data_IF_470292299701
#
_entry.id   IF_470292299701
#
_cell.length_a   1.000
_cell.length_b   1.000
_cell.length_c   1.000
_cell.angle_alpha   90.00
_cell.angle_beta   90.00
_cell.angle_gamma   90.00
#
_symmetry.space_group_name_H-M   'P 1'
#
loop_
_entity.id
_entity.type
_entity.pdbx_description
1 polymer ?
#
# COMPACT_ATOMS: atom_id res chain seq x y z
N UNK A 1 -11.77 15.96 21.11
CA UNK A 1 -10.36 15.45 20.38
C UNK A 1 -9.42 16.54 19.84
N UNK A 2 -9.77 17.32 19.24
CA UNK A 2 -8.83 18.51 18.85
C UNK A 2 -8.04 19.20 19.59
N UNK A 3 -8.69 19.52 20.88
CA UNK A 3 -7.58 20.43 21.93
C UNK A 3 -7.07 19.56 22.48
N UNK A 4 -7.13 18.23 23.11
CA UNK A 4 -6.27 17.48 23.69
C UNK A 4 -5.20 16.91 22.41
N UNK A 5 -5.51 16.98 21.53
CA UNK A 5 -4.41 16.23 20.07
C UNK A 5 -3.19 17.74 20.00
N UNK A 6 -3.82 18.83 19.77
CA UNK A 6 -3.24 19.99 19.65
C UNK A 6 -2.35 20.24 21.05
N UNK A 7 -3.02 20.11 22.64
CA UNK A 7 -2.14 19.88 23.76
C UNK A 7 -0.81 18.70 23.69
N UNK A 8 -1.41 17.45 23.52
CA UNK A 8 -0.41 16.43 23.51
C UNK A 8 0.43 16.38 22.25
N UNK A 9 0.63 17.44 20.99
CA UNK A 9 1.62 18.18 20.04
C UNK A 9 2.61 18.84 20.87
N UNK A 10 1.49 19.60 21.48
CA UNK A 10 2.81 20.90 22.14
C UNK A 10 3.57 19.88 23.06
N UNK A 11 3.13 19.30 24.23
CA UNK A 11 3.24 18.87 24.96
C UNK A 11 4.86 17.91 24.32
N UNK A 12 4.48 17.26 23.28
CA UNK A 12 5.71 16.05 22.37
C UNK A 12 6.81 16.92 21.77
N UNK A 13 6.58 17.79 21.29
CA UNK A 13 7.60 18.93 20.89
C UNK A 13 8.65 19.77 21.74
N UNK A 14 7.73 20.05 22.83
CA UNK A 14 8.19 20.74 24.07
C UNK A 14 9.36 19.30 24.65
N UNK A 15 8.87 18.21 24.89
CA UNK A 15 9.89 17.08 25.69
C UNK A 15 10.93 16.21 24.44
N UNK A 16 10.48 16.37 23.04
CA UNK A 16 11.15 16.15 22.07
C UNK A 16 13.01 17.06 22.07
N UNK A 17 12.48 18.56 22.28
CA UNK A 17 13.19 19.49 22.15
C UNK A 17 14.50 19.57 23.44
N UNK A 18 14.11 18.70 24.81
CA UNK A 18 14.52 18.65 26.12
C UNK A 18 15.35 17.49 26.27
N UNK A 19 15.39 16.23 25.55
CA UNK A 19 15.43 14.70 25.84
C UNK A 19 16.32 14.38 24.64
N UNK A 20 17.44 13.66 25.14
CA UNK A 20 18.11 12.97 24.00
C UNK A 20 17.30 12.15 23.16
N UNK A 21 18.22 11.30 22.32
CA UNK A 21 17.33 10.44 21.27
C UNK A 21 18.01 9.06 22.57
N UNK A 22 17.17 7.96 22.19
CA UNK A 22 18.13 7.20 22.88
C UNK A 22 19.14 6.00 22.14
N UNK A 23 20.12 5.71 22.80
CA UNK A 23 21.10 5.02 22.41
C UNK A 23 21.46 3.56 22.11
N UNK A 24 20.63 2.76 23.31
CA UNK A 24 20.48 1.60 24.01
C UNK A 24 19.29 1.02 23.14
N UNK A 25 19.84 -0.41 22.21
CA UNK A 25 18.56 -1.18 21.64
C UNK A 25 17.63 -1.81 23.02
N UNK A 26 15.89 -2.04 22.60
CA UNK A 26 15.18 -2.07 22.82
C UNK A 26 13.70 -2.99 22.01
N UNK A 27 15.11 -3.49 20.76
CA UNK A 27 13.95 -3.75 19.81
C UNK A 27 12.95 -5.19 20.54
N UNK A 28 13.81 -5.58 21.05
CA UNK A 28 13.06 -7.20 21.87
C UNK A 28 12.25 -6.69 22.53
N UNK A 29 12.69 -5.94 23.92
CA UNK A 29 11.84 -5.94 24.52
C UNK A 29 10.67 -5.21 24.71
N UNK A 30 10.65 -4.27 23.45
CA UNK A 30 9.92 -3.08 23.93
C UNK A 30 8.87 -2.64 22.38
N UNK A 31 9.69 -3.31 21.31
CA UNK A 31 9.20 -3.02 19.86
C UNK A 31 9.69 -1.46 19.36
N UNK A 32 10.70 -0.80 20.19
CA UNK A 32 10.80 0.30 19.73
C UNK A 32 12.81 0.75 19.23
N UNK A 33 12.78 1.38 18.34
CA UNK A 33 14.15 1.79 17.96
C UNK A 33 15.00 2.61 18.18
N UNK A 34 16.24 2.77 18.39
CA UNK A 34 17.17 3.85 18.49
C UNK A 34 17.28 4.47 17.41
N UNK A 35 17.66 6.00 17.07
CA UNK A 35 17.76 6.30 15.52
C UNK A 35 18.82 5.77 14.83
N UNK A 36 20.09 5.07 15.48
CA UNK A 36 21.07 4.58 14.59
C UNK A 36 20.63 3.28 14.16
N UNK A 37 19.26 2.41 15.07
CA UNK A 37 18.89 1.41 14.23
C UNK A 37 17.48 1.77 13.46
N UNK A 38 16.63 2.63 13.57
CA UNK A 38 16.08 3.26 12.21
C UNK A 38 16.87 3.52 11.01
N UNK A 39 18.24 4.15 11.65
CA UNK A 39 18.98 4.64 10.18
C UNK A 39 19.39 3.11 9.11
N UNK A 40 19.93 2.23 10.43
CA UNK A 40 20.18 0.97 9.94
C UNK A 40 19.31 0.22 8.98
N UNK A 41 17.74 -0.03 10.02
CA UNK A 41 16.69 -0.59 9.34
C UNK A 41 16.45 0.03 7.71
N UNK A 42 16.75 1.17 7.29
CA UNK A 42 16.37 2.21 6.48
C UNK A 42 17.18 2.15 5.77
N UNK A 43 18.22 1.88 5.61
CA UNK A 43 19.52 1.52 4.80
C UNK A 43 19.29 -0.38 4.39
N UNK A 44 18.79 -1.00 5.13
CA UNK A 44 18.07 -2.79 4.66
C UNK A 44 17.07 -2.10 4.16
N UNK A 45 15.92 -1.67 4.08
CA UNK A 45 15.19 -1.19 3.34
C UNK A 45 15.36 -0.94 1.83
N UNK A 46 15.88 -0.18 2.11
CA UNK A 46 16.52 0.96 0.61
C UNK A 46 17.53 -0.03 0.17
N UNK A 47 18.09 -0.75 0.36
CA UNK A 47 19.10 -2.10 -0.60
C UNK A 47 18.30 -3.17 -0.84
N UNK A 48 17.46 -3.48 -0.36
CA UNK A 48 15.77 -4.51 -0.43
C UNK A 48 15.18 -4.12 -1.77
N UNK A 49 14.73 -3.17 -0.93
CA UNK A 49 13.29 -2.68 -1.71
C UNK A 49 13.78 -1.14 -2.30
N UNK A 50 14.00 -1.43 -3.86
CA UNK A 50 14.88 -0.01 -4.53
C UNK A 50 13.88 0.89 -4.54
N UNK A 51 12.55 0.71 -4.91
CA UNK A 51 11.56 1.26 -4.77
C UNK A 51 11.68 2.48 -3.77
N UNK A 52 12.04 2.29 -2.24
CA UNK A 52 12.50 3.53 -1.37
C UNK A 52 13.71 3.91 -1.32
N UNK A 53 13.79 5.21 -1.15
CA UNK A 53 14.73 5.78 -0.71
C UNK A 53 14.67 6.87 0.43
N UNK A 54 15.73 7.36 0.37
CA UNK A 54 16.25 8.26 1.94
C UNK A 54 16.01 9.57 1.17
N UNK A 55 15.26 10.45 1.99
CA UNK A 55 15.23 12.07 1.71
C UNK A 55 15.92 12.60 2.69
N UNK A 56 16.09 13.94 2.08
CA UNK A 56 16.75 14.66 3.36
C UNK A 56 15.78 15.85 3.49
N UNK A 57 14.39 15.80 3.30
CA UNK A 57 13.50 17.25 3.40
C UNK A 57 13.82 18.25 3.07
N UNK A 58 13.05 19.43 3.81
CA UNK A 58 13.13 20.87 3.73
C UNK A 58 14.40 21.14 4.94
N UNK A 59 15.49 22.06 4.58
CA UNK A 59 17.27 21.94 5.12
C UNK A 59 16.41 22.98 6.63
N UNK A 60 15.33 23.62 6.35
CA UNK A 60 14.56 24.55 7.55
C UNK A 60 14.26 23.49 8.91
N UNK A 61 13.46 22.33 8.00
CA UNK A 61 12.64 20.96 8.92
C UNK A 61 13.74 19.97 9.64
N UNK A 62 15.15 19.86 8.88
CA UNK A 62 15.82 18.66 9.97
C UNK A 62 15.93 18.73 10.85
N UNK A 63 16.17 17.27 11.01
CA UNK A 63 16.32 17.21 12.83
C UNK A 63 18.11 16.86 13.11
N UNK A 64 18.17 17.78 13.81
CA UNK A 64 19.71 17.25 14.34
C UNK A 64 20.52 15.76 14.74
N UNK A 65 19.37 15.09 14.84
CA UNK A 65 19.62 13.91 15.61
C UNK A 65 20.07 12.52 14.79
N UNK A 66 19.38 13.12 13.34
CA UNK A 66 19.13 12.23 12.05
C UNK A 66 20.61 12.79 11.50
N UNK A 67 20.97 11.62 10.38
CA UNK A 67 22.25 12.14 9.25
C UNK A 67 21.59 13.25 8.36
N UNK A 68 21.98 14.29 7.74
CA UNK A 68 21.33 15.36 7.01
C UNK A 68 20.49 14.80 5.87
N UNK A 69 21.04 13.57 5.35
CA UNK A 69 20.93 12.72 3.70
C UNK A 69 19.75 11.68 4.18
N UNK A 70 19.19 11.69 5.69
CA UNK A 70 18.47 10.10 6.06
C UNK A 70 17.27 10.73 6.85
N UNK A 71 16.85 11.42 6.71
CA UNK A 71 15.97 12.00 7.60
C UNK A 71 14.71 11.57 7.58
N UNK A 72 14.36 11.08 7.03
CA UNK A 72 13.13 10.25 5.99
C UNK A 72 12.80 9.11 5.33
N UNK A 73 12.46 8.64 5.04
CA UNK A 73 12.15 7.16 3.76
C UNK A 73 10.84 7.50 2.91
N UNK A 74 11.23 7.50 1.73
CA UNK A 74 9.99 7.60 0.79
C UNK A 74 9.61 6.30 -0.18
N UNK A 75 8.73 6.16 -0.62
CA UNK A 75 8.39 5.22 -2.08
C UNK A 75 7.33 6.20 -2.51
N UNK A 76 7.54 6.37 -4.27
CA UNK A 76 6.43 7.41 -4.54
C UNK A 76 6.11 6.35 -5.46
N UNK A 77 4.73 7.35 -5.72
CA UNK A 77 3.18 6.47 -7.07
C UNK A 77 3.44 4.70 -7.10
N UNK A 78 2.85 4.90 -5.36
CA UNK A 78 2.39 3.71 -5.41
C UNK A 78 1.09 2.97 -5.94
N UNK A 79 0.61 2.08 -6.60
CA UNK A 79 -0.23 2.36 -6.96
C UNK A 79 -1.92 1.86 -5.97
N UNK A 80 -3.06 2.31 -6.07
CA UNK A 80 -4.13 1.89 -5.25
C UNK A 80 -5.30 1.64 -6.30
N UNK A 81 -5.25 0.35 -6.61
CA UNK A 81 -6.89 -0.20 -7.66
C UNK A 81 -8.08 0.09 -7.23
N UNK A 82 -8.26 -0.51 -5.94
CA UNK A 82 -9.73 -0.40 -4.92
C UNK A 82 -9.62 -0.23 -3.63
N UNK A 83 -10.54 0.08 -3.31
CA UNK A 83 -10.58 0.57 -1.71
C UNK A 83 -10.60 -0.44 -0.65
N UNK A 84 -10.44 -0.10 0.41
CA UNK A 84 -10.12 -1.02 1.64
C UNK A 84 -11.37 -1.85 2.02
N UNK A 85 -12.59 -1.10 1.28
CA UNK A 85 -14.06 -1.78 1.70
C UNK A 85 -14.00 -3.08 0.80
N UNK A 86 -13.30 -2.51 -0.40
CA UNK A 86 -13.88 -4.08 -1.43
C UNK A 86 -12.66 -5.16 -1.02
N UNK A 87 -11.81 -5.19 -0.27
CA UNK A 87 -11.35 -6.04 0.25
C UNK A 87 -11.94 -6.99 1.36
N UNK A 88 -12.19 -6.09 2.18
CA UNK A 88 -13.17 -6.69 3.64
C UNK A 88 -14.42 -7.55 2.72
N UNK A 89 -14.73 -6.87 2.39
CA UNK A 89 -16.06 -7.61 1.73
C UNK A 89 -15.91 -8.88 1.72
N UNK A 90 -14.77 -9.11 0.59
CA UNK A 90 -14.36 -10.45 -0.15
C UNK A 90 -13.74 -11.23 0.85
N UNK A 91 -12.97 -10.63 1.86
CA UNK A 91 -12.96 -11.74 3.01
C UNK A 91 -13.82 -12.25 4.10
N UNK A 92 -14.69 -11.02 4.15
CA UNK A 92 -15.83 -11.60 5.16
C UNK A 92 -16.73 -13.45 4.03
N UNK A 93 -17.12 -12.72 3.07
CA UNK A 93 -17.70 -13.62 2.14
C UNK A 93 -16.27 -15.00 1.69
N UNK A 94 -15.24 -14.74 2.18
CA UNK A 94 -14.52 -16.33 2.14
C UNK A 94 -14.65 -16.38 3.74
N UNK A 95 -14.65 -16.21 4.37
CA UNK A 95 -15.12 -16.69 5.81
C UNK A 95 -13.88 -17.23 6.64
N UNK A 96 -12.94 -15.65 6.10
CA UNK A 96 -12.05 -15.44 6.52
C UNK A 96 -11.91 -14.86 8.24
N UNK A 97 -12.41 -15.12 9.29
CA UNK A 97 -11.86 -14.92 10.33
C UNK A 97 -10.96 -15.93 11.18
N UNK A 98 -9.75 -15.54 11.64
CA UNK A 98 -8.99 -15.70 13.01
C UNK A 98 -8.54 -14.78 13.65
N UNK A 99 -9.26 -14.87 14.86
CA UNK A 99 -9.00 -13.74 15.74
C UNK A 99 -7.76 -14.41 16.64
N UNK A 100 -6.67 -13.46 16.58
CA UNK A 100 -5.64 -13.29 17.86
C UNK A 100 -6.13 -12.99 18.73
N UNK A 101 -6.72 -14.11 19.50
CA UNK A 101 -6.89 -13.63 21.20
C UNK A 101 -7.52 -15.23 21.73
N UNK A 102 -6.64 -15.55 22.91
CA UNK A 102 -7.42 -16.28 23.92
C UNK A 102 -8.25 -15.33 24.32
N UNK A 103 -9.59 -16.26 24.43
CA UNK A 103 -10.72 -15.34 25.50
C UNK A 103 -10.89 -14.69 26.85
N UNK A 104 -9.50 -14.12 26.87
CA UNK A 104 -9.30 -13.93 28.17
C UNK A 104 -8.96 -12.23 28.69
N UNK A 105 -9.63 -11.72 28.36
CA UNK A 105 -9.91 -10.42 28.88
C UNK A 105 -8.84 -8.96 28.73
N UNK A 106 -9.02 -8.80 27.94
CA UNK A 106 -8.91 -6.69 27.16
C UNK A 106 -9.52 -7.22 25.91
N UNK A 107 -10.46 -6.02 25.28
CA UNK A 107 -10.77 -5.97 24.06
C UNK A 107 -9.85 -5.65 23.03
N UNK A 108 -8.88 -5.98 23.04
CA UNK A 108 -7.38 -5.58 22.15
C UNK A 108 -7.37 -6.90 21.21
N UNK A 109 -8.39 -7.48 20.07
CA UNK A 109 -8.46 -8.38 18.94
C UNK A 109 -8.10 -7.21 18.17
N UNK A 110 -6.30 -7.02 17.77
CA UNK A 110 -5.50 -7.36 16.58
C UNK A 110 -5.43 -8.07 16.03
N UNK A 111 -5.92 -8.38 14.80
CA UNK A 111 -6.17 -9.90 13.53
C UNK A 111 -4.73 -9.61 13.36
N UNK A 112 -3.82 -10.79 12.77
CA UNK A 112 -2.57 -10.88 12.36
C UNK A 112 -3.40 -11.87 11.10
N UNK A 113 -3.03 -11.03 10.11
CA UNK A 113 -3.37 -11.87 8.32
C UNK A 113 -2.15 -12.44 8.19
N UNK A 114 -1.78 -13.55 8.67
CA UNK A 114 -0.94 -14.45 8.48
C UNK A 114 -1.15 -15.87 8.92
N UNK A 115 -1.67 -16.68 9.47
CA UNK A 115 -1.59 -18.11 9.74
C UNK A 115 -1.83 -18.90 8.76
N UNK A 116 -0.62 -19.70 8.13
CA UNK A 116 -1.29 -21.05 6.82
C UNK A 116 -2.12 -21.53 7.53
N UNK A 117 -3.12 -22.28 6.74
CA UNK A 117 -3.99 -23.21 6.97
C UNK A 117 -3.17 -24.69 7.41
N UNK A 118 -3.80 -25.08 8.28
CA UNK A 118 -3.43 -26.27 8.76
C UNK A 118 -4.50 -27.20 8.73
N UNK A 119 -3.91 -28.01 8.17
CA UNK A 119 -4.75 -29.28 7.30
C UNK A 119 -5.39 -29.62 8.73
N UNK A 120 -6.72 -30.38 8.68
CA UNK A 120 -8.05 -31.01 9.29
C UNK A 120 -7.09 -31.77 10.47
N UNK A 121 -8.71 -32.08 10.98
CA UNK A 121 -9.21 -33.21 11.71
C UNK A 121 -10.73 -32.81 12.21
N UNK A 122 -11.90 -33.34 10.91
CA UNK A 122 -12.83 -34.17 11.13
C UNK A 122 -14.04 -33.90 12.04
N UNK A 123 -15.17 -33.02 12.09
CA UNK A 123 -16.27 -33.39 12.35
C UNK A 123 -17.26 -32.83 11.58
N UNK A 124 -18.01 -33.71 11.14
CA UNK A 124 -19.59 -33.65 10.36
C UNK A 124 -20.46 -32.49 10.55
N UNK A 125 -21.04 -32.16 9.68
CA UNK A 125 -22.39 -31.77 9.60
C UNK A 125 -22.12 -31.07 8.02
N UNK A 126 -23.25 -31.95 7.15
CA UNK A 126 -23.83 -31.19 6.05
C UNK A 126 -23.72 -30.14 5.62
N UNK A 127 -23.77 -30.04 3.83
CA UNK A 127 -24.01 -29.08 3.33
C UNK A 127 -23.12 -28.69 2.21
N UNK A 128 -22.56 -29.28 1.65
CA UNK A 128 -21.63 -28.98 0.31
C UNK A 128 -22.15 -29.27 -0.36
N UNK A 129 -22.03 -28.34 -1.85
CA UNK A 129 -22.59 -28.16 -3.16
C UNK A 129 -21.12 -28.86 -3.33
N UNK A 130 -21.36 -30.11 -4.57
CA UNK A 130 -20.53 -30.47 -4.96
C UNK A 130 -19.81 -29.54 -6.39
N UNK A 131 -18.54 -29.36 -6.57
CA UNK A 131 -17.84 -28.79 -7.58
C UNK A 131 -18.11 -29.84 -8.49
N UNK A 132 -19.37 -30.54 -9.74
CA UNK A 132 -19.28 -30.90 -10.77
C UNK A 132 -21.00 -30.75 -11.27
N UNK A 133 -20.69 -30.10 -12.09
CA UNK A 133 -22.09 -29.92 -13.37
C UNK A 133 -22.12 -28.19 -13.77
N UNK A 134 -21.16 -27.57 -13.93
CA UNK A 134 -21.78 -26.56 -15.37
C UNK A 134 -21.99 -27.06 -16.58
N UNK A 135 -23.82 -27.52 -16.49
CA UNK A 135 -24.30 -27.35 -17.90
C UNK A 135 -24.50 -26.17 -18.21
N UNK A 136 -23.66 -26.14 -19.43
CA UNK A 136 -23.57 -25.32 -20.51
C UNK A 136 -24.85 -25.07 -21.38
N UNK A 137 -25.90 -24.01 -21.07
CA UNK A 137 -26.90 -23.81 -21.44
C UNK A 137 -26.58 -23.22 -23.19
N UNK A 138 -27.12 -24.11 -23.61
CA UNK A 138 -27.01 -23.66 -25.26
C UNK A 138 -28.33 -22.79 -25.43
N UNK A 139 -27.98 -21.39 -25.87
CA UNK A 139 -28.93 -20.34 -26.43
C UNK A 139 -28.40 -19.26 -25.88
N UNK A 140 -27.45 -18.61 -26.49
CA UNK A 140 -27.42 -17.66 -27.00
C UNK A 140 -25.89 -16.92 -28.14
N UNK A 141 -26.68 -16.72 -29.16
CA UNK A 141 -25.41 -16.52 -30.57
C UNK A 141 -25.09 -15.31 -30.07
N UNK A 142 -23.32 -15.43 -30.04
CA UNK A 142 -22.14 -14.67 -29.94
C UNK A 142 -22.41 -14.47 -31.21
N UNK A 143 -22.55 -13.26 -32.08
CA UNK A 143 -22.76 -12.44 -33.07
C UNK A 143 -20.89 -12.03 -33.36
N UNK A 144 -20.46 -12.86 -34.36
CA UNK A 144 -19.26 -12.44 -34.99
C UNK A 144 -19.46 -11.06 -35.18
N UNK A 145 -18.52 -10.46 -35.18
CA UNK A 145 -17.81 -9.37 -35.95
C UNK A 145 -17.33 -9.67 -37.42
N UNK A 146 -18.01 -9.08 -38.91
CA UNK A 146 -18.10 -9.35 -39.46
C UNK A 146 -16.25 -8.89 -40.25
N UNK A 147 -15.33 -10.20 -39.86
CA UNK A 147 -13.93 -10.28 -40.63
C UNK A 147 -14.72 -10.30 -42.15
N UNK A 148 -14.63 -9.26 -43.23
CA UNK A 148 -14.60 -8.93 -44.65
C UNK A 148 -12.91 -9.62 -44.86
N UNK A 149 -13.13 -10.89 -44.97
CA UNK A 149 -12.45 -11.72 -46.16
C UNK A 149 -12.89 -12.47 -47.45
N UNK A 150 -12.77 -11.47 -48.22
CA UNK A 150 -12.94 -11.62 -49.69
C UNK A 150 -11.87 -11.25 -50.73
N UNK A 151 -11.42 -12.09 -51.12
CA UNK A 151 -10.54 -12.17 -52.08
C UNK A 151 -9.01 -13.40 -51.79
N UNK A 152 -9.04 -14.14 -52.86
CA UNK A 152 -7.80 -14.66 -53.30
C UNK A 152 -6.72 -13.83 -54.11
N UNK A 153 -5.94 -12.73 -54.05
CA UNK A 153 -4.98 -12.23 -55.20
C UNK A 153 -3.95 -12.04 -54.18
N UNK A 154 -2.83 -12.53 -54.44
CA UNK A 154 -1.40 -11.60 -54.14
C UNK A 154 -1.43 -10.69 -54.81
N UNK A 155 -1.66 -9.90 -54.20
CA UNK A 155 -1.15 -8.28 -54.51
C UNK A 155 0.13 -7.67 -53.84
N UNK A 156 1.25 -8.04 -54.57
CA UNK A 156 2.54 -7.90 -54.42
C UNK A 156 2.47 -5.76 -53.62
N UNK A 157 3.26 -6.76 -52.29
CA UNK A 157 3.04 -4.73 -51.56
C UNK A 157 3.99 -4.03 -52.62
N UNK A 158 3.46 -2.44 -53.13
CA UNK A 158 4.22 -2.19 -53.69
C UNK A 158 5.02 -1.31 -53.43
N UNK A 159 5.84 -1.32 -54.09
CA UNK A 159 7.35 -0.44 -53.59
C UNK A 159 7.24 0.99 -53.36
N UNK A 160 7.88 1.18 -52.13
CA UNK A 160 7.40 2.80 -50.81
C UNK A 160 8.54 3.95 -52.43
N UNK A 161 9.13 3.60 -53.31
CA UNK A 161 9.74 4.94 -53.98
C UNK A 161 8.67 5.24 -55.29
N UNK A 162 7.38 4.33 -55.21
CA UNK A 162 6.51 4.89 -56.16
C UNK A 162 5.57 5.95 -55.78
N UNK A 163 5.68 6.43 -54.76
CA UNK A 163 4.69 7.33 -53.92
C UNK A 163 5.89 8.74 -53.70
N UNK A 164 6.64 8.52 -54.03
CA UNK A 164 7.66 10.40 -54.52
C UNK A 164 7.27 11.22 -55.53
N UNK A 165 6.12 10.87 -56.18
CA UNK A 165 5.63 12.20 -57.08
C UNK A 165 5.28 13.29 -56.50
N UNK A 166 5.55 14.34 -56.54
CA UNK A 166 5.12 15.88 -56.04
C UNK A 166 3.97 16.08 -56.32
N UNK A 167 3.25 15.61 -57.58
CA UNK A 167 1.35 16.07 -57.97
C UNK A 167 0.90 15.12 -57.41
N UNK A 168 0.96 14.47 -56.51
CA UNK A 168 -0.62 13.74 -55.91
C UNK A 168 -0.48 15.05 -54.67
N UNK A 169 -0.78 16.01 -54.64
CA UNK A 169 -1.71 17.14 -53.95
C UNK A 169 -3.31 17.05 -54.37
N UNK A 170 -3.57 16.06 -53.92
CA UNK A 170 -5.51 16.08 -53.88
C UNK A 170 -5.99 17.22 -52.94
N UNK A 171 -6.66 18.07 -54.29
CA UNK A 171 -7.31 19.47 -53.69
C UNK A 171 -8.28 18.96 -53.35
N UNK A 172 -8.58 19.08 -51.68
CA UNK A 172 -9.66 19.14 -50.46
C UNK A 172 -11.00 18.65 -51.32
N UNK A 173 -11.17 17.31 -51.10
CA UNK A 173 -12.39 16.46 -51.15
C UNK A 173 -12.87 16.71 -50.56
N UNK A 174 -14.72 17.08 -50.62
CA UNK A 174 -15.79 17.36 -49.88
C UNK A 174 -16.28 16.56 -48.65
N UNK A 175 -15.79 15.21 -49.35
CA UNK A 175 -15.43 13.99 -48.02
C UNK A 175 -14.73 13.85 -47.17
N UNK A 176 -13.73 14.51 -46.50
CA UNK A 176 -12.69 14.72 -45.76
C UNK A 176 -13.66 15.24 -44.30
N UNK A 177 -14.05 14.19 -43.68
CA UNK A 177 -14.96 14.12 -42.14
C UNK A 177 -13.79 15.21 -41.77
N UNK A 178 -14.39 16.47 -41.48
CA UNK A 178 -13.55 17.34 -40.12
C UNK A 178 -13.19 16.25 -39.08
N UNK A 179 -11.71 16.21 -38.76
CA UNK A 179 -11.36 15.97 -37.49
C UNK A 179 -11.54 16.14 -36.13
N UNK A 180 -12.80 15.93 -36.28
CA UNK A 180 -13.54 16.23 -34.53
C UNK A 180 -12.96 15.10 -34.38
N UNK A 181 -11.80 15.40 -33.62
CA UNK A 181 -11.47 13.93 -32.12
C UNK A 181 -12.56 13.67 -31.34
N UNK A 182 -12.63 12.16 -31.61
CA UNK A 182 -14.26 12.03 -30.86
C UNK A 182 -13.87 12.22 -29.59
N UNK A 183 -13.87 13.15 -28.88
CA UNK A 183 -14.05 12.97 -26.99
C UNK A 183 -15.34 11.97 -26.55
N UNK A 184 -14.73 11.17 -26.71
CA UNK A 184 -15.98 9.79 -25.68
C UNK A 184 -16.14 10.47 -24.61
N UNK A 185 -17.13 10.88 -24.47
CA UNK A 185 -17.76 11.55 -22.94
C UNK A 185 -17.90 9.71 -22.42
N UNK A 186 -17.15 8.87 -21.38
CA UNK A 186 -17.76 8.46 -20.65
C UNK A 186 -18.83 8.60 -20.05
N UNK A 187 -19.84 7.23 -20.36
CA UNK A 187 -21.05 6.95 -19.43
C UNK A 187 -20.17 7.53 -17.41
N UNK A 188 -21.22 7.96 -17.12
CA UNK A 188 -21.28 7.31 -15.56
C UNK A 188 -21.77 6.37 -14.91
N UNK A 189 -21.07 5.66 -15.31
CA UNK A 189 -21.33 4.19 -14.76
C UNK A 189 -20.55 4.50 -13.49
N UNK A 190 -21.56 4.36 -12.12
CA UNK A 190 -20.28 4.58 -10.88
C UNK A 190 -19.70 3.02 -10.71
N UNK A 191 -19.51 2.19 -11.40
CA UNK A 191 -18.68 1.02 -11.85
C UNK A 191 -17.56 1.13 -11.77
N UNK A 192 -17.32 2.09 -12.37
CA UNK A 192 -15.35 2.25 -12.55
C UNK A 192 -14.71 2.32 -11.54
N UNK A 193 -13.76 1.80 -11.11
CA UNK A 193 -13.12 1.67 -10.04
C UNK A 193 -12.02 2.93 -10.06
N UNK A 194 -12.07 4.37 -9.84
CA UNK A 194 -10.80 5.41 -10.20
C UNK A 194 -9.82 5.08 -9.50
N UNK A 195 -8.55 4.57 -10.07
CA UNK A 195 -7.49 4.60 -9.55
C UNK A 195 -7.03 5.31 -8.76
N UNK A 196 -6.09 5.26 -7.73
CA UNK A 196 -5.17 6.72 -6.92
C UNK A 196 -3.58 5.94 -7.37
N UNK A 197 -2.92 6.49 -6.61
CA UNK A 197 -1.60 6.90 -6.51
C UNK A 197 -1.22 7.25 -5.38
N UNK A 198 -0.38 6.75 -4.45
CA UNK A 198 0.34 7.10 -3.25
C UNK A 198 1.79 7.36 -3.30
N UNK A 199 2.15 8.87 -2.69
CA UNK A 199 3.29 8.60 -2.16
C UNK A 199 3.64 8.04 -0.52
N UNK A 200 4.47 7.38 0.18
CA UNK A 200 4.38 6.77 1.19
C UNK A 200 5.45 6.80 1.66
N UNK A 201 5.62 7.89 2.80
CA UNK A 201 6.67 8.33 3.70
C UNK A 201 7.25 7.37 4.85
N UNK A 202 8.27 7.47 5.39
CA UNK A 202 8.73 6.86 6.84
C UNK A 202 9.19 7.36 7.91
N UNK A 203 8.54 8.71 8.76
CA UNK A 203 9.40 9.04 9.54
C UNK A 203 10.16 8.67 10.99
N UNK A 204 10.78 8.81 11.94
CA UNK A 204 11.32 8.44 12.79
C UNK A 204 10.38 9.11 14.04
N UNK A 205 9.36 8.92 14.55
CA UNK A 205 8.87 9.71 15.72
C UNK A 205 9.42 9.46 17.46
N UNK A 206 10.57 10.58 17.65
CA UNK A 206 11.21 10.63 18.60
C UNK A 206 10.56 10.35 19.94
N UNK A 207 9.10 10.73 20.27
CA UNK A 207 8.77 10.37 21.29
C UNK A 207 7.75 8.87 21.35
N UNK A 208 7.82 8.09 20.62
CA UNK A 208 7.27 6.74 20.49
C UNK A 208 8.46 5.99 20.21
N UNK A 209 9.92 6.70 19.83
CA UNK A 209 10.77 5.45 18.98
C UNK A 209 10.79 4.69 18.52
N UNK A 210 9.96 4.79 17.37
CA UNK A 210 8.84 4.29 16.64
C UNK A 210 8.85 4.82 14.82
N UNK A 211 8.90 3.74 14.17
CA UNK A 211 8.73 4.85 12.83
C UNK A 211 6.78 4.96 12.56
N UNK A 212 7.04 5.74 11.60
CA UNK A 212 5.43 6.67 11.69
C UNK A 212 5.22 6.77 9.95
N UNK A 213 4.42 6.36 9.30
CA UNK A 213 3.45 6.36 8.44
C UNK A 213 3.07 7.72 8.12
N UNK A 214 3.08 7.78 6.70
CA UNK A 214 2.39 9.11 6.22
C UNK A 214 1.81 8.60 5.12
N UNK A 215 0.98 9.05 4.37
CA UNK A 215 0.07 9.16 3.10
C UNK A 215 -0.19 10.21 2.55
N UNK A 216 0.20 10.47 1.07
CA UNK A 216 -0.57 11.45 0.53
C UNK A 216 -0.72 10.70 -1.02
N UNK A 217 -1.98 10.79 -0.96
CA UNK A 217 -2.50 10.04 -2.21
C UNK A 217 -2.91 11.54 -3.25
N UNK A 218 -3.17 10.73 -4.74
CA UNK A 218 -3.31 11.45 -5.99
C UNK A 218 -4.34 10.81 -6.65
N UNK A 219 -5.13 11.52 -7.23
CA UNK A 219 -6.39 11.21 -8.20
C UNK A 219 -5.60 10.62 -9.63
N UNK A 220 -6.07 9.73 -10.32
CA UNK A 220 -6.00 9.79 -11.83
C UNK A 220 -5.62 11.14 -12.67
N UNK A 221 -5.61 11.91 -12.39
CA UNK A 221 -4.74 12.99 -13.10
C UNK A 221 -3.68 13.34 -12.31
N UNK A 222 -3.54 12.88 -11.39
CA UNK A 222 -2.29 13.20 -10.27
C UNK A 222 -2.36 14.22 -9.35
N UNK A 223 -3.70 14.70 -9.11
CA UNK A 223 -4.02 15.78 -8.44
C UNK A 223 -4.22 15.54 -6.61
N UNK A 224 -3.36 16.33 -5.73
CA UNK A 224 -3.47 16.18 -4.61
C UNK A 224 -4.93 15.35 -4.24
N UNK A 225 -5.43 14.42 -3.38
CA UNK A 225 -6.30 14.03 -3.16
C UNK A 225 -6.68 14.97 -1.50
N UNK A 226 -7.52 15.29 -1.34
CA UNK A 226 -7.98 15.44 0.07
C UNK A 226 -8.22 14.67 0.98
N UNK A 227 -7.39 14.90 2.43
CA UNK A 227 -7.12 13.78 3.44
C UNK A 227 -7.98 13.27 3.83
N UNK A 228 -9.57 13.59 3.41
CA UNK A 228 -10.95 12.74 3.65
C UNK A 228 -10.79 11.26 2.76
N UNK A 229 -10.69 11.77 1.50
CA UNK A 229 -10.89 10.58 0.77
C UNK A 229 -9.52 9.70 1.04
N UNK A 230 -8.56 9.64 1.28
CA UNK A 230 -7.45 8.92 1.67
C UNK A 230 -7.85 7.72 2.74
N UNK A 231 -8.88 8.41 3.52
CA UNK A 231 -9.51 6.88 4.47
C UNK A 231 -10.42 5.94 3.91
N UNK A 232 -10.95 6.41 2.54
CA UNK A 232 -11.38 5.01 1.87
C UNK A 232 -10.40 3.99 1.37
N UNK A 233 -9.22 4.42 1.32
CA UNK A 233 -7.88 3.57 1.39
C UNK A 233 -7.30 3.47 2.62
N UNK A 234 -8.19 3.18 3.66
CA UNK A 234 -7.39 2.70 4.98
C UNK A 234 -8.60 1.91 5.82
N UNK A 235 -8.39 0.51 6.19
CA UNK A 235 -9.39 -0.73 6.58
C UNK A 235 -10.33 0.11 7.69
N UNK A 236 -11.41 -0.29 7.90
CA UNK A 236 -12.39 0.57 8.78
C UNK A 236 -11.63 -0.24 10.09
N UNK A 237 -11.42 -0.89 10.19
CA UNK A 237 -11.26 -1.48 12.02
C UNK A 237 -10.06 -0.46 12.71
N UNK A 238 -9.14 0.29 11.49
CA UNK A 238 -8.25 0.95 12.20
C UNK A 238 -8.21 2.77 11.14
N UNK A 239 -9.09 2.93 10.53
CA UNK A 239 -9.58 4.58 9.87
C UNK A 239 -10.13 5.31 11.41
N UNK A 240 -10.78 4.82 12.21
CA UNK A 240 -11.43 5.84 13.19
C UNK A 240 -10.80 5.53 14.48
N UNK A 241 -9.59 4.86 14.51
CA UNK A 241 -8.81 5.13 15.36
C UNK A 241 -6.97 5.11 15.87
N UNK A 242 -6.34 5.14 14.67
CA UNK A 242 -5.30 5.30 14.67
C UNK A 242 -4.94 6.41 13.09
N UNK A 243 -5.70 6.63 12.18
CA UNK A 243 -5.29 7.30 11.12
C UNK A 243 -5.69 9.13 11.22
N UNK A 244 -4.85 9.95 11.66
CA UNK A 244 -5.17 11.32 11.89
C UNK A 244 -4.68 12.04 10.03
N UNK A 245 -5.37 13.07 10.01
CA UNK A 245 -4.63 14.44 9.28
C UNK A 245 -3.83 15.17 10.39
N UNK A 246 -2.69 15.50 10.19
CA UNK A 246 -1.34 16.48 10.50
C UNK A 246 -0.30 16.74 9.54
N UNK A 247 0.33 17.03 10.12
CA UNK A 247 1.08 18.68 9.07
C UNK A 247 2.72 17.12 9.17
N UNK A 248 3.75 17.35 8.22
CA UNK A 248 4.39 16.08 7.78
C UNK A 248 5.55 17.13 8.74
N UNK A 249 6.65 16.20 8.97
CA UNK A 249 7.60 17.16 9.59
C UNK A 249 9.05 17.29 8.91
N UNK A 250 8.76 17.09 7.76
CA UNK A 250 10.06 17.41 6.30
C UNK A 250 9.24 17.62 5.74
N UNK A 251 8.30 18.44 5.08
CA UNK A 251 7.63 18.31 3.75
C UNK A 251 5.99 19.61 4.83
N UNK A 252 5.75 20.08 3.28
CA UNK A 252 4.64 21.23 2.98
C UNK A 252 2.88 20.59 3.10
N UNK A 253 2.50 21.01 4.23
CA UNK A 253 0.73 20.46 4.02
C UNK A 253 0.61 20.12 4.79
N UNK A 254 -0.76 19.18 4.81
CA UNK A 254 -1.39 17.73 5.44
C UNK A 254 -1.47 17.08 4.64
N UNK A 255 -1.15 15.58 5.69
CA UNK A 255 -0.93 14.53 5.48
C UNK A 255 -1.59 13.49 5.98
N UNK A 256 -2.32 12.39 5.53
CA UNK A 256 -2.99 11.54 6.38
C UNK A 256 -1.84 10.11 7.28
N UNK A 257 -2.13 10.32 8.01
CA UNK A 257 -1.19 9.77 9.46
C UNK A 257 -1.19 8.74 9.91
N UNK A 258 -0.49 7.26 10.33
CA UNK A 258 -1.12 6.16 10.99
C UNK A 258 -0.06 7.06 12.32
N UNK A 259 -1.16 6.67 13.26
CA UNK A 259 -0.48 7.39 14.89
C UNK A 259 0.62 6.19 14.96
N UNK A 260 1.68 6.30 15.94
CA UNK A 260 2.58 5.92 16.20
C UNK A 260 2.35 5.19 17.91
N UNK A 261 1.19 5.77 18.45
CA UNK A 261 1.13 5.26 19.80
C UNK A 261 1.24 4.01 20.40
N UNK A 262 0.61 2.90 19.30
CA UNK A 262 0.39 1.37 19.41
C UNK A 262 1.47 0.83 18.61
N UNK A 263 2.15 1.51 18.07
CA UNK A 263 3.70 0.93 17.06
C UNK A 263 4.02 -0.32 18.10
N UNK A 264 4.96 0.32 19.15
CA UNK A 264 5.68 -0.05 19.86
C UNK A 264 5.21 -1.79 20.82
N UNK A 265 3.91 -1.50 20.66
CA UNK A 265 3.17 -2.65 21.12
C UNK A 265 2.97 -4.07 20.30
N UNK A 266 2.77 -3.38 19.09
CA UNK A 266 2.14 -4.04 17.61
C UNK A 266 3.35 -4.48 17.98
N UNK A 267 4.67 -4.14 17.11
CA UNK A 267 5.90 -4.70 17.09
C UNK A 267 6.52 -5.54 18.10
N UNK A 268 6.67 -5.34 19.42
CA UNK A 268 6.61 -6.40 20.51
C UNK A 268 6.04 -8.08 20.27
N UNK A 269 4.59 -7.63 20.16
CA UNK A 269 3.72 -8.88 19.94
C UNK A 269 4.42 -9.65 18.62
N UNK A 270 4.70 -9.14 17.53
CA UNK A 270 5.09 -9.40 16.18
C UNK A 270 6.69 -10.26 16.52
N UNK A 271 7.46 -9.33 17.29
CA UNK A 271 8.90 -10.51 18.23
C UNK A 271 8.44 -11.53 18.22
N UNK A 272 8.03 -11.30 19.25
CA UNK A 272 7.57 -12.45 20.79
C UNK A 272 7.19 -13.59 19.55
N UNK A 273 5.80 -13.37 18.65
CA UNK A 273 5.22 -14.74 17.89
C UNK A 273 6.38 -14.86 17.05
N UNK A 274 7.54 -14.19 16.37
CA UNK A 274 8.62 -15.01 15.65
C UNK A 274 9.63 -15.60 16.55
N UNK A 275 9.80 -14.97 17.81
CA UNK A 275 10.86 -15.89 18.42
C UNK A 275 10.51 -16.95 19.40
N UNK A 276 8.84 -17.25 19.28
CA UNK A 276 8.12 -18.34 19.55
C UNK A 276 7.91 -19.09 18.78
N UNK A 277 8.15 -19.40 17.33
CA UNK A 277 8.56 -19.67 16.10
C UNK A 277 9.58 -20.62 15.89
N UNK A 278 10.94 -19.85 16.50
CA UNK A 278 12.22 -20.64 16.47
C UNK A 278 13.07 -19.50 15.47
N UNK A 279 12.44 -18.26 15.27
CA UNK A 279 13.17 -17.37 14.73
C UNK A 279 13.81 -15.75 15.38
N UNK A 280 14.70 -16.12 15.33
CA UNK A 280 15.53 -14.75 15.90
C UNK A 280 15.03 -13.31 14.71
N UNK A 281 14.14 -12.43 14.69
CA UNK A 281 14.60 -11.10 14.07
C UNK A 281 15.87 -10.31 14.37
N UNK A 282 16.46 -9.58 13.30
CA UNK A 282 17.52 -8.66 13.85
C UNK A 282 16.80 -6.94 13.58
N UNK A 283 17.54 -6.26 13.88
CA UNK A 283 16.64 -4.50 14.17
C UNK A 283 17.41 -4.13 12.55
N UNK A 284 18.02 -4.60 11.51
CA UNK A 284 18.23 -3.91 10.65
C UNK A 284 16.73 -4.59 9.29
N UNK A 285 16.12 -5.97 9.93
CA UNK A 285 14.87 -6.36 9.36
C UNK A 285 13.06 -5.87 10.26
N UNK A 286 13.41 -4.46 10.82
CA UNK A 286 12.08 -4.10 11.75
C UNK A 286 11.11 -2.96 10.68
N UNK A 287 12.06 -2.35 9.57
CA UNK A 287 11.18 -2.18 8.40
C UNK A 287 10.58 -2.76 7.82
N UNK A 288 10.34 -3.90 7.71
CA UNK A 288 9.75 -4.76 7.26
C UNK A 288 8.55 -5.44 7.60
N UNK A 289 8.76 -5.63 9.06
CA UNK A 289 7.74 -6.59 9.86
C UNK A 289 7.01 -5.20 10.44
N UNK A 290 7.48 -3.81 10.43
CA UNK A 290 6.70 -2.89 10.42
C UNK A 290 5.62 -2.74 9.21
N UNK A 291 5.89 -2.42 7.96
CA UNK A 291 5.62 -2.71 6.81
C UNK A 291 4.82 -3.89 6.29
N UNK A 292 5.10 -4.87 7.05
CA UNK A 292 3.50 -5.76 6.83
C UNK A 292 2.62 -5.78 7.63
N UNK A 293 2.69 -5.02 8.78
CA UNK A 293 1.73 -4.64 9.59
C UNK A 293 0.81 -3.52 9.05
N UNK A 294 1.75 -2.57 8.38
CA UNK A 294 1.23 -1.32 7.69
C UNK A 294 0.23 -1.58 6.65
N UNK A 295 0.26 -3.22 5.99
CA UNK A 295 -0.46 -3.32 4.80
C UNK A 295 -1.64 -3.85 5.39
N UNK A 296 -1.47 -4.37 6.38
CA UNK A 296 -2.73 -4.62 7.60
C UNK A 296 -4.11 -3.36 7.54
N UNK A 297 -3.09 -2.08 7.53
CA UNK A 297 -3.95 -1.01 8.17
C UNK A 297 -4.41 0.09 6.38
N UNK A 298 -3.10 -0.53 5.42
CA UNK A 298 -3.60 0.12 4.04
C UNK A 298 -3.46 -1.15 3.00
N UNK A 299 -4.61 -1.85 3.29
CA UNK A 299 -4.32 -3.19 2.48
C UNK A 299 -4.24 -3.15 0.76
N UNK A 300 -4.78 -2.20 0.51
CA UNK A 300 -5.06 -1.75 -1.44
C UNK A 300 -3.75 -0.72 -1.53
N UNK A 301 -2.83 -0.63 -0.75
CA UNK A 301 -1.91 0.53 -1.51
C UNK A 301 -0.58 -0.74 -1.52
N UNK A 302 -0.05 -1.07 -2.45
CA UNK A 302 0.99 -1.85 -2.98
C UNK A 302 2.25 -1.32 -3.12
N UNK A 303 3.05 -0.75 -1.41
CA UNK A 303 3.95 -0.80 -1.65
C UNK A 303 5.00 -1.87 -1.57
N UNK A 304 6.46 -1.86 -1.80
CA UNK A 304 7.34 -3.26 -1.93
C UNK A 304 7.76 -2.92 -0.35
N UNK A 305 7.79 -4.37 0.09
CA UNK A 305 7.96 -4.83 1.53
C UNK A 305 8.32 -6.18 1.22
N UNK A 306 9.00 -6.66 0.25
CA UNK A 306 9.34 -8.26 0.05
C UNK A 306 10.18 -8.39 0.52
N UNK A 307 10.31 -9.36 1.74
CA UNK A 307 11.94 -10.24 2.15
C UNK A 307 11.23 -11.34 2.25
N UNK A 308 11.84 -12.68 1.77
CA UNK A 308 11.76 -13.56 2.49
C UNK A 308 12.48 -13.59 3.73
N UNK A 309 11.50 -13.67 4.77
CA UNK A 309 11.87 -14.19 6.16
C UNK A 309 12.04 -15.72 5.57
N UNK A 310 13.86 -15.83 5.64
CA UNK A 310 13.80 -17.24 5.59
C UNK A 310 13.60 -17.62 7.18
N UNK A 311 12.11 -17.91 7.27
CA UNK A 311 11.83 -18.61 8.74
C UNK A 311 12.84 -20.43 8.44
N UNK A 312 13.62 -20.15 8.95
CA UNK A 312 14.74 -21.20 8.77
C UNK A 312 13.90 -22.65 8.50
N UNK A 313 14.49 -23.01 7.71
CA UNK A 313 14.43 -25.00 7.13
C UNK A 313 14.50 -25.09 8.37
N UNK A 314 13.45 -26.02 9.00
CA UNK A 314 13.25 -27.16 9.98
C UNK A 314 14.69 -27.81 9.62
N UNK A 315 15.94 -27.93 10.43
CA UNK A 315 16.42 -29.24 10.03
C UNK A 315 16.03 -30.59 10.78
N UNK A 316 14.99 -31.32 10.11
CA UNK A 316 14.98 -32.59 10.63
C UNK A 316 16.36 -33.61 10.35
#
# INVERSE_FOLDING_TARGET
MVLTQRLHEAFKGTVERITGPRTVSAFKEKGVLSVSEFVLAGDNLVAKCPTWSWEAGETSKRKSYLPDDKQYLITRNVPCLRRASSMEEEYDAAGGEFLLGNDDDDGDGWLATHGMPKETKSSEVEGLPSMESLEISKGAAIRSIPAYFGGEEEEDIPDMEDYEDPENLIETDAATLESTYFVANEPEDDNILRTRTYDVSITYDKYYQTPRVWLTGYDESRMPLQPELVFEDVSQDHARKTVTTEDHPHLPGKHASVHPCRHGAVMKKIIDVLISRGVEPEVDKYLFLFLKFIASVVPTIEYDYTMDFDLGSSSQ
#
